data_IF_861796304128
#
_entry.id   IF_861796304128
#
_cell.length_a   1.000
_cell.length_b   1.000
_cell.length_c   1.000
_cell.angle_alpha   90.00
_cell.angle_beta   90.00
_cell.angle_gamma   90.00
#
_symmetry.space_group_name_H-M   'P 1'
#
loop_
_entity.id
_entity.type
_entity.pdbx_description
1 polymer ?
2 non-polymer ?
3 non-polymer ?
4 water ?
#
# COMPACT_ATOMS: atom_id res chain seq x y z
N UNK A 1 -8.50 18.63 17.68
CA UNK A 1 -7.46 17.77 18.32
C UNK A 1 -7.66 16.26 18.03
N UNK A 2 -6.62 15.44 18.23
CA UNK A 2 -6.58 14.04 17.78
C UNK A 2 -6.25 13.12 18.93
N UNK A 3 -7.18 12.21 19.18
CA UNK A 3 -7.10 11.24 20.28
C UNK A 3 -7.11 9.83 19.69
N UNK A 4 -6.08 9.05 20.00
CA UNK A 4 -5.93 7.69 19.46
C UNK A 4 -5.98 6.65 20.57
N UNK A 5 -6.80 5.62 20.35
CA UNK A 5 -6.88 4.44 21.19
C UNK A 5 -6.03 3.36 20.54
N UNK A 6 -5.14 2.78 21.34
CA UNK A 6 -4.33 1.69 20.92
C UNK A 6 -4.46 0.52 21.89
N UNK A 7 -4.05 -0.65 21.43
CA UNK A 7 -4.03 -1.83 22.26
C UNK A 7 -4.31 -3.05 21.45
N UNK A 8 -4.16 -4.19 22.13
CA UNK A 8 -4.45 -5.50 21.54
C UNK A 8 -5.92 -5.69 21.34
N UNK A 9 -6.24 -6.68 20.53
CA UNK A 9 -7.62 -7.10 20.32
C UNK A 9 -8.27 -7.40 21.67
N UNK A 10 -9.48 -6.93 21.83
CA UNK A 10 -10.25 -7.13 23.04
C UNK A 10 -9.88 -6.35 24.28
N UNK A 11 -9.08 -5.31 24.09
CA UNK A 11 -8.69 -4.43 25.20
C UNK A 11 -9.79 -3.41 25.54
N UNK A 12 -10.80 -3.33 24.69
CA UNK A 12 -11.86 -2.38 24.85
C UNK A 12 -11.84 -1.07 24.06
N UNK A 13 -11.09 -0.99 22.98
CA UNK A 13 -10.98 0.23 22.19
C UNK A 13 -12.28 0.64 21.55
N UNK A 14 -13.00 -0.27 20.91
CA UNK A 14 -14.28 0.10 20.28
C UNK A 14 -15.24 0.71 21.34
N UNK A 15 -15.29 0.02 22.47
CA UNK A 15 -16.19 0.37 23.54
C UNK A 15 -15.79 1.75 24.07
N UNK A 16 -14.52 1.90 24.44
CA UNK A 16 -14.11 3.16 25.06
C UNK A 16 -14.10 4.40 24.10
N UNK A 17 -13.72 4.18 22.85
CA UNK A 17 -13.73 5.24 21.82
C UNK A 17 -15.16 5.79 21.59
N UNK A 18 -16.13 4.90 21.52
CA UNK A 18 -17.52 5.31 21.37
C UNK A 18 -18.08 6.00 22.64
N UNK A 19 -17.77 5.45 23.80
CA UNK A 19 -17.98 6.16 25.06
C UNK A 19 -17.47 7.54 25.05
N UNK A 20 -16.21 7.73 24.64
CA UNK A 20 -15.62 9.01 24.63
C UNK A 20 -16.31 9.93 23.58
N UNK A 21 -16.58 9.41 22.38
CA UNK A 21 -17.29 10.17 21.37
C UNK A 21 -18.58 10.75 21.96
N UNK A 22 -19.36 9.90 22.62
CA UNK A 22 -20.68 10.38 23.14
C UNK A 22 -20.53 11.37 24.22
N UNK A 23 -19.55 11.16 25.08
CA UNK A 23 -19.25 12.05 26.17
C UNK A 23 -18.84 13.43 25.68
N UNK A 24 -17.89 13.47 24.74
CA UNK A 24 -17.41 14.75 24.24
C UNK A 24 -18.49 15.46 23.45
N UNK A 25 -19.29 14.72 22.69
CA UNK A 25 -20.36 15.36 21.90
C UNK A 25 -21.37 16.06 22.85
N UNK A 26 -21.73 15.36 23.94
CA UNK A 26 -22.61 16.01 24.98
C UNK A 26 -22.02 17.27 25.58
N UNK A 27 -20.70 17.32 25.74
CA UNK A 27 -19.99 18.48 26.24
C UNK A 27 -19.91 19.62 25.24
N UNK A 28 -20.49 19.46 24.04
CA UNK A 28 -20.46 20.47 23.03
C UNK A 28 -19.30 20.46 22.03
N UNK A 29 -18.44 19.43 22.07
CA UNK A 29 -17.40 19.32 21.03
C UNK A 29 -18.01 18.78 19.76
N UNK A 30 -17.46 19.15 18.59
CA UNK A 30 -17.81 18.56 17.34
C UNK A 30 -16.81 17.45 17.20
N UNK A 31 -17.30 16.25 17.08
CA UNK A 31 -16.42 15.07 17.26
C UNK A 31 -16.59 14.18 16.05
N UNK A 32 -15.52 13.45 15.70
CA UNK A 32 -15.53 12.37 14.73
C UNK A 32 -14.93 11.11 15.39
N UNK A 33 -15.37 9.95 14.89
CA UNK A 33 -14.90 8.66 15.34
C UNK A 33 -14.67 7.79 14.10
N UNK A 34 -13.43 7.35 13.94
CA UNK A 34 -12.99 6.51 12.80
C UNK A 34 -12.27 5.30 13.33
N UNK A 35 -12.45 4.16 12.64
CA UNK A 35 -11.66 2.96 12.95
C UNK A 35 -10.62 2.70 11.87
N UNK A 36 -9.52 2.05 12.26
CA UNK A 36 -8.42 1.71 11.35
C UNK A 36 -8.22 0.21 11.41
N UNK A 37 -8.07 -0.47 10.26
CA UNK A 37 -8.30 0.04 8.94
C UNK A 37 -9.79 0.32 8.72
N UNK A 38 -10.12 1.13 7.70
CA UNK A 38 -11.51 1.51 7.46
C UNK A 38 -11.70 3.00 7.66
N UNK A 39 -12.94 3.42 7.79
CA UNK A 39 -13.24 4.82 8.12
C UNK A 39 -13.54 5.67 6.90
N UNK A 40 -13.28 5.15 5.72
CA UNK A 40 -13.66 5.78 4.42
C UNK A 40 -14.22 4.65 3.55
N UNK A 41 -14.92 4.99 2.48
CA UNK A 41 -15.43 3.98 1.56
C UNK A 41 -14.29 3.07 1.05
N UNK A 42 -13.22 3.67 0.54
CA UNK A 42 -12.08 2.86 0.08
C UNK A 42 -11.41 2.11 1.24
N UNK A 43 -11.20 2.75 2.37
CA UNK A 43 -10.58 2.08 3.51
C UNK A 43 -11.35 0.86 3.97
N UNK A 44 -12.68 0.91 3.84
CA UNK A 44 -13.51 -0.19 4.28
C UNK A 44 -13.41 -1.37 3.31
N UNK A 45 -13.26 -1.07 2.03
CA UNK A 45 -12.92 -2.11 1.04
C UNK A 45 -11.61 -2.77 1.40
N UNK A 46 -10.61 -1.97 1.76
CA UNK A 46 -9.32 -2.55 2.16
C UNK A 46 -9.42 -3.37 3.44
N UNK A 47 -10.25 -2.89 4.38
CA UNK A 47 -10.40 -3.57 5.63
C UNK A 47 -10.98 -4.96 5.36
N UNK A 48 -11.98 -5.03 4.47
CA UNK A 48 -12.55 -6.34 4.16
C UNK A 48 -11.53 -7.26 3.51
N UNK A 49 -10.69 -6.75 2.60
CA UNK A 49 -9.62 -7.58 2.11
C UNK A 49 -8.71 -8.07 3.28
N UNK A 50 -8.31 -7.17 4.16
CA UNK A 50 -7.35 -7.51 5.22
C UNK A 50 -7.92 -8.55 6.15
N UNK A 51 -9.25 -8.52 6.36
CA UNK A 51 -9.88 -9.41 7.32
C UNK A 51 -10.27 -10.75 6.72
N UNK A 52 -10.37 -10.84 5.40
CA UNK A 52 -10.91 -12.03 4.79
C UNK A 52 -9.98 -12.79 3.89
N UNK A 53 -8.89 -12.19 3.38
CA UNK A 53 -8.04 -12.87 2.39
C UNK A 53 -6.80 -13.35 3.05
N UNK A 54 -6.16 -14.35 2.47
CA UNK A 54 -4.89 -14.76 2.97
C UNK A 54 -3.84 -13.87 2.30
N UNK A 55 -3.11 -13.13 3.13
CA UNK A 55 -2.11 -12.21 2.66
C UNK A 55 -0.82 -12.48 3.35
N UNK A 56 0.26 -12.21 2.64
CA UNK A 56 1.57 -12.14 3.25
C UNK A 56 1.67 -10.82 4.03
N UNK A 57 2.65 -10.78 4.89
CA UNK A 57 2.75 -9.70 5.87
C UNK A 57 3.17 -8.36 5.25
N UNK A 58 3.93 -8.39 4.16
CA UNK A 58 4.27 -7.18 3.43
C UNK A 58 3.10 -6.53 2.74
N UNK A 59 2.33 -7.31 2.00
CA UNK A 59 1.07 -6.82 1.39
C UNK A 59 0.13 -6.26 2.47
N UNK A 60 0.03 -6.95 3.62
CA UNK A 60 -0.76 -6.46 4.77
C UNK A 60 -0.32 -5.06 5.23
N UNK A 61 0.96 -4.92 5.43
CA UNK A 61 1.51 -3.67 5.90
C UNK A 61 1.13 -2.55 4.97
N UNK A 62 1.28 -2.82 3.70
CA UNK A 62 0.99 -1.80 2.67
C UNK A 62 -0.49 -1.44 2.60
N UNK A 63 -1.39 -2.43 2.77
CA UNK A 63 -2.83 -2.14 2.81
C UNK A 63 -3.28 -1.39 4.03
N UNK A 64 -2.73 -1.74 5.20
CA UNK A 64 -2.97 -0.92 6.43
C UNK A 64 -2.55 0.55 6.18
N UNK A 65 -1.40 0.77 5.55
CA UNK A 65 -0.98 2.16 5.31
C UNK A 65 -1.85 2.82 4.27
N UNK A 66 -2.26 2.10 3.25
CA UNK A 66 -3.13 2.67 2.23
C UNK A 66 -4.48 3.15 2.80
N UNK A 67 -5.10 2.30 3.63
CA UNK A 67 -6.31 2.72 4.38
C UNK A 67 -6.05 4.00 5.21
N UNK A 68 -4.90 4.04 5.93
CA UNK A 68 -4.56 5.20 6.76
C UNK A 68 -4.38 6.45 5.92
N UNK A 69 -3.69 6.30 4.80
CA UNK A 69 -3.48 7.41 3.90
C UNK A 69 -4.82 7.97 3.41
N UNK A 70 -5.71 7.08 2.99
CA UNK A 70 -7.07 7.55 2.55
C UNK A 70 -7.83 8.28 3.68
N UNK A 71 -7.79 7.74 4.89
CA UNK A 71 -8.44 8.35 6.02
C UNK A 71 -7.88 9.74 6.38
N UNK A 72 -6.55 9.85 6.40
CA UNK A 72 -5.88 11.05 6.74
C UNK A 72 -6.28 12.17 5.72
N UNK A 73 -6.14 11.86 4.42
CA UNK A 73 -6.38 12.83 3.40
C UNK A 73 -7.87 13.18 3.27
N UNK A 74 -8.73 12.19 3.29
CA UNK A 74 -10.13 12.39 3.06
C UNK A 74 -10.87 13.07 4.25
N UNK A 75 -10.56 12.61 5.47
CA UNK A 75 -11.30 12.89 6.70
C UNK A 75 -10.50 13.57 7.82
N UNK A 76 -9.37 13.00 8.26
CA UNK A 76 -8.73 13.50 9.44
C UNK A 76 -8.21 14.95 9.26
N UNK A 77 -7.48 15.20 8.19
CA UNK A 77 -6.91 16.50 8.02
C UNK A 77 -8.06 17.56 7.93
N UNK A 78 -9.11 17.34 7.10
CA UNK A 78 -10.15 18.38 7.05
C UNK A 78 -10.84 18.53 8.39
N UNK A 79 -11.02 17.40 9.12
CA UNK A 79 -11.69 17.45 10.43
C UNK A 79 -10.91 18.30 11.37
N UNK A 80 -9.59 18.10 11.44
CA UNK A 80 -8.75 18.84 12.36
C UNK A 80 -8.72 20.32 12.03
N UNK A 81 -8.72 20.63 10.74
CA UNK A 81 -8.77 21.99 10.21
C UNK A 81 -10.02 22.73 10.75
N UNK A 82 -11.16 22.02 10.81
CA UNK A 82 -12.42 22.54 11.45
C UNK A 82 -12.51 22.41 12.97
N UNK A 83 -11.43 22.15 13.66
CA UNK A 83 -11.37 22.02 15.12
C UNK A 83 -12.32 20.95 15.63
N UNK A 84 -12.47 19.88 14.86
CA UNK A 84 -13.17 18.73 15.42
C UNK A 84 -12.22 18.00 16.37
N UNK A 85 -12.79 17.38 17.39
CA UNK A 85 -12.08 16.34 18.14
C UNK A 85 -12.14 15.02 17.38
N UNK A 86 -10.98 14.52 16.92
CA UNK A 86 -10.99 13.29 16.09
C UNK A 86 -10.51 12.17 16.99
N UNK A 87 -11.37 11.15 17.12
CA UNK A 87 -11.10 10.01 17.91
C UNK A 87 -10.84 8.80 16.97
N UNK A 88 -9.69 8.16 17.12
CA UNK A 88 -9.32 7.01 16.30
C UNK A 88 -9.29 5.71 17.09
N UNK A 89 -9.97 4.71 16.52
CA UNK A 89 -9.92 3.36 17.03
C UNK A 89 -8.84 2.64 16.25
N UNK A 90 -7.63 2.72 16.82
CA UNK A 90 -6.34 2.27 16.24
C UNK A 90 -5.71 3.38 15.44
N UNK A 91 -4.37 3.43 15.49
CA UNK A 91 -3.60 4.36 14.66
C UNK A 91 -2.22 3.79 14.44
N UNK A 92 -1.20 4.62 14.35
CA UNK A 92 0.12 4.20 13.88
C UNK A 92 0.86 3.28 14.81
N UNK A 93 0.54 3.33 16.10
CA UNK A 93 1.19 2.38 16.97
C UNK A 93 0.72 0.95 16.77
N UNK A 94 -0.53 0.78 16.40
CA UNK A 94 -0.99 -0.59 16.02
C UNK A 94 -0.11 -1.17 14.89
N UNK A 95 0.21 -0.36 13.90
CA UNK A 95 1.03 -0.86 12.82
C UNK A 95 2.42 -1.33 13.31
N UNK A 96 3.05 -0.52 14.14
CA UNK A 96 4.32 -0.89 14.65
C UNK A 96 4.27 -2.12 15.54
N UNK A 97 3.29 -2.21 16.44
CA UNK A 97 3.20 -3.33 17.31
C UNK A 97 2.83 -4.62 16.59
N UNK A 98 1.89 -4.54 15.64
CA UNK A 98 1.43 -5.73 14.90
C UNK A 98 2.41 -6.14 13.84
N UNK A 99 2.69 -5.24 12.89
CA UNK A 99 3.61 -5.59 11.80
C UNK A 99 5.07 -5.68 12.20
N UNK A 100 5.44 -4.84 13.14
CA UNK A 100 6.85 -4.74 13.63
C UNK A 100 7.14 -5.77 14.70
N UNK A 101 6.54 -5.57 15.89
CA UNK A 101 6.90 -6.46 17.03
C UNK A 101 6.32 -7.85 16.81
N UNK A 102 5.09 -7.94 16.27
CA UNK A 102 4.40 -9.16 16.04
C UNK A 102 4.92 -9.99 14.87
N UNK A 103 5.00 -9.34 13.71
CA UNK A 103 5.34 -10.06 12.48
C UNK A 103 6.78 -9.89 12.09
N UNK A 104 7.57 -9.09 12.83
CA UNK A 104 9.00 -8.99 12.62
C UNK A 104 9.44 -8.15 11.45
N UNK A 105 8.56 -7.29 10.90
CA UNK A 105 8.95 -6.31 9.87
C UNK A 105 9.75 -5.18 10.52
N UNK A 106 10.56 -4.51 9.73
CA UNK A 106 11.47 -3.48 10.26
C UNK A 106 10.69 -2.24 10.76
N UNK A 107 10.87 -1.91 12.03
CA UNK A 107 10.12 -0.84 12.68
C UNK A 107 10.49 0.51 12.11
N UNK A 108 11.80 0.78 11.78
CA UNK A 108 12.06 2.10 11.20
C UNK A 108 11.28 2.27 9.86
N UNK A 109 11.28 1.20 9.10
CA UNK A 109 10.61 1.18 7.79
C UNK A 109 9.13 1.43 8.01
N UNK A 110 8.58 0.79 9.05
CA UNK A 110 7.19 0.99 9.39
C UNK A 110 6.95 2.43 9.73
N UNK A 111 7.84 3.03 10.53
CA UNK A 111 7.63 4.37 10.92
C UNK A 111 7.68 5.34 9.72
N UNK A 112 8.55 5.06 8.77
CA UNK A 112 8.67 5.86 7.56
C UNK A 112 7.39 5.79 6.75
N UNK A 113 6.78 4.63 6.68
CA UNK A 113 5.48 4.52 6.00
C UNK A 113 4.42 5.21 6.75
N UNK A 114 4.46 5.09 8.06
CA UNK A 114 3.50 5.80 8.91
C UNK A 114 3.53 7.32 8.63
N UNK A 115 4.74 7.86 8.67
CA UNK A 115 4.99 9.32 8.41
C UNK A 115 4.44 9.75 7.05
N UNK A 116 4.66 8.92 6.05
CA UNK A 116 4.14 9.15 4.70
C UNK A 116 2.62 9.17 4.59
N UNK A 117 2.00 8.14 5.14
CA UNK A 117 0.55 8.03 5.16
C UNK A 117 -0.12 9.16 5.97
N UNK A 118 0.49 9.55 7.09
CA UNK A 118 -0.10 10.54 7.94
C UNK A 118 0.19 11.97 7.54
N UNK A 119 1.14 12.19 6.62
CA UNK A 119 1.70 13.54 6.37
C UNK A 119 2.24 14.14 7.67
N UNK A 120 2.73 13.33 8.59
CA UNK A 120 3.32 13.79 9.88
C UNK A 120 2.26 14.07 10.92
N UNK A 121 0.95 13.82 10.65
CA UNK A 121 -0.10 14.11 11.64
C UNK A 121 0.06 13.13 12.82
N UNK A 122 0.25 13.69 14.02
CA UNK A 122 0.45 12.92 15.22
C UNK A 122 -0.71 13.20 16.20
N UNK A 123 -0.97 12.25 17.12
CA UNK A 123 -2.05 12.46 18.07
C UNK A 123 -1.62 13.51 19.06
N UNK A 124 -2.58 14.19 19.66
CA UNK A 124 -2.30 14.97 20.89
C UNK A 124 -2.04 14.04 22.08
N UNK A 125 -2.74 12.92 22.11
CA UNK A 125 -2.56 11.90 23.18
C UNK A 125 -2.97 10.56 22.61
N UNK A 126 -2.26 9.52 22.96
CA UNK A 126 -2.62 8.15 22.64
C UNK A 126 -2.94 7.45 23.96
N UNK A 127 -4.11 6.84 24.04
CA UNK A 127 -4.53 6.02 25.19
C UNK A 127 -4.24 4.54 24.84
N UNK A 128 -3.20 3.98 25.45
CA UNK A 128 -2.88 2.57 25.28
C UNK A 128 -3.66 1.73 26.32
N UNK A 129 -4.68 1.00 25.84
CA UNK A 129 -5.45 0.10 26.68
C UNK A 129 -4.71 -1.17 26.88
N UNK A 130 -3.96 -1.25 27.99
CA UNK A 130 -3.14 -2.37 28.26
C UNK A 130 -3.98 -3.41 29.03
N UNK A 131 -3.77 -4.67 28.70
CA UNK A 131 -4.55 -5.75 29.30
C UNK A 131 -3.80 -7.04 29.12
N UNK A 132 -3.86 -7.95 30.10
CA UNK A 132 -3.31 -9.27 29.88
C UNK A 132 -3.99 -9.98 28.76
N UNK A 133 -3.17 -10.64 27.94
CA UNK A 133 -3.66 -11.36 26.80
C UNK A 133 -4.75 -12.37 27.17
N UNK A 134 -4.56 -13.12 28.26
CA UNK A 134 -5.63 -14.06 28.69
C UNK A 134 -6.96 -13.45 28.90
N UNK A 135 -6.97 -12.24 29.43
CA UNK A 135 -8.25 -11.55 29.74
C UNK A 135 -8.96 -11.05 28.48
N UNK A 136 -8.19 -10.39 27.61
CA UNK A 136 -8.69 -10.05 26.29
C UNK A 136 -9.25 -11.24 25.56
N UNK A 137 -8.50 -12.34 25.53
CA UNK A 137 -9.00 -13.56 24.87
C UNK A 137 -10.30 -14.05 25.42
N UNK A 138 -10.43 -14.07 26.75
CA UNK A 138 -11.70 -14.47 27.40
C UNK A 138 -12.84 -13.55 26.98
N UNK A 139 -12.60 -12.22 26.96
CA UNK A 139 -13.56 -11.30 26.48
C UNK A 139 -13.96 -11.55 25.05
N UNK A 140 -12.97 -11.87 24.21
CA UNK A 140 -13.25 -12.15 22.83
C UNK A 140 -14.05 -13.47 22.63
N UNK A 141 -13.65 -14.51 23.36
CA UNK A 141 -14.32 -15.85 23.26
C UNK A 141 -15.83 -15.71 23.51
N UNK A 142 -16.21 -14.85 24.47
CA UNK A 142 -17.63 -14.55 24.79
C UNK A 142 -18.39 -13.84 23.66
N UNK A 143 -17.70 -13.27 22.69
CA UNK A 143 -18.38 -12.87 21.44
C UNK A 143 -17.95 -13.71 20.23
N UNK A 144 -17.48 -14.95 20.48
CA UNK A 144 -17.18 -15.89 19.39
C UNK A 144 -16.08 -15.33 18.49
N UNK A 145 -15.05 -14.70 19.09
CA UNK A 145 -13.85 -14.19 18.37
C UNK A 145 -12.64 -14.86 19.03
N UNK A 146 -11.70 -15.34 18.22
CA UNK A 146 -10.56 -16.12 18.67
C UNK A 146 -9.34 -15.49 18.04
N UNK A 147 -8.33 -15.17 18.85
CA UNK A 147 -7.07 -14.58 18.39
C UNK A 147 -5.94 -15.36 18.97
N UNK A 148 -4.73 -15.08 18.46
CA UNK A 148 -3.61 -15.94 18.70
C UNK A 148 -2.78 -15.50 19.92
N UNK A 149 -2.79 -16.33 20.99
CA UNK A 149 -2.14 -15.94 22.22
C UNK A 149 -0.65 -15.70 22.02
N UNK A 150 0.04 -16.57 21.28
CA UNK A 150 1.46 -16.37 21.14
C UNK A 150 1.74 -15.02 20.43
N UNK A 151 0.99 -14.76 19.40
CA UNK A 151 1.16 -13.54 18.63
C UNK A 151 0.83 -12.32 19.47
N UNK A 152 -0.28 -12.42 20.17
CA UNK A 152 -0.72 -11.28 20.96
C UNK A 152 0.16 -10.97 22.15
N UNK A 153 0.90 -11.95 22.69
CA UNK A 153 1.84 -11.69 23.77
C UNK A 153 2.95 -10.81 23.26
N UNK A 154 3.43 -11.08 22.06
CA UNK A 154 4.44 -10.22 21.46
C UNK A 154 3.93 -8.79 21.17
N UNK A 155 2.72 -8.68 20.69
CA UNK A 155 2.10 -7.41 20.34
C UNK A 155 1.88 -6.57 21.60
N UNK A 156 1.37 -7.21 22.64
CA UNK A 156 1.22 -6.48 23.92
C UNK A 156 2.49 -5.86 24.41
N UNK A 157 3.55 -6.65 24.38
CA UNK A 157 4.82 -6.16 24.78
C UNK A 157 5.32 -5.09 23.90
N UNK A 158 5.05 -5.22 22.58
CA UNK A 158 5.43 -4.17 21.65
C UNK A 158 4.77 -2.83 22.01
N UNK A 159 3.49 -2.86 22.31
CA UNK A 159 2.78 -1.65 22.66
C UNK A 159 3.39 -1.03 23.93
N UNK A 160 3.73 -1.87 24.89
CA UNK A 160 4.32 -1.33 26.13
C UNK A 160 5.70 -0.70 25.90
N UNK A 161 6.54 -1.30 25.04
CA UNK A 161 7.83 -0.66 24.71
C UNK A 161 7.63 0.67 24.02
N UNK A 162 6.64 0.74 23.14
CA UNK A 162 6.35 1.97 22.44
C UNK A 162 5.82 3.05 23.37
N UNK A 163 4.99 2.69 24.36
CA UNK A 163 4.53 3.68 25.36
C UNK A 163 5.74 4.34 26.07
N UNK A 164 6.81 3.58 26.25
CA UNK A 164 8.08 4.10 26.78
C UNK A 164 8.84 4.94 25.74
N UNK A 165 8.95 4.42 24.51
CA UNK A 165 9.79 5.01 23.42
C UNK A 165 9.18 6.17 22.66
N UNK A 166 7.88 6.12 22.49
CA UNK A 166 7.12 7.14 21.72
C UNK A 166 6.62 8.23 22.65
N UNK A 167 6.09 9.30 22.07
CA UNK A 167 5.69 10.49 22.85
C UNK A 167 4.21 10.45 23.06
N UNK A 168 3.71 11.04 24.16
CA UNK A 168 2.30 11.36 24.40
C UNK A 168 1.36 10.13 24.49
N UNK A 169 1.92 9.04 25.00
CA UNK A 169 1.24 7.76 25.16
C UNK A 169 0.99 7.58 26.66
N UNK A 170 -0.27 7.40 27.05
CA UNK A 170 -0.61 7.07 28.44
C UNK A 170 -1.06 5.62 28.54
N UNK A 171 -0.48 4.85 29.45
CA UNK A 171 -0.87 3.47 29.63
C UNK A 171 -2.05 3.43 30.57
N UNK A 172 -3.18 2.96 30.07
CA UNK A 172 -4.37 2.74 30.82
C UNK A 172 -4.47 1.26 31.23
N UNK A 173 -4.77 1.00 32.52
CA UNK A 173 -5.15 -0.37 32.91
C UNK A 173 -6.58 -0.66 32.41
N UNK A 174 -6.63 -1.32 31.29
CA UNK A 174 -7.84 -1.64 30.67
C UNK A 174 -8.49 -2.96 31.23
N UNK A 175 -7.88 -3.62 32.23
CA UNK A 175 -8.47 -4.88 32.79
C UNK A 175 -9.75 -4.67 33.65
N UNK A 176 -10.04 -3.45 34.04
CA UNK A 176 -11.18 -3.17 34.95
C UNK A 176 -12.49 -3.12 34.23
N UNK A 177 -13.53 -2.74 34.99
CA UNK A 177 -14.86 -2.53 34.47
C UNK A 177 -14.92 -1.28 33.57
N UNK A 178 -15.94 -1.22 32.75
CA UNK A 178 -16.09 -0.18 31.74
C UNK A 178 -16.01 1.22 32.35
N UNK A 179 -16.64 1.45 33.51
CA UNK A 179 -16.63 2.80 34.02
C UNK A 179 -15.33 3.11 34.70
N UNK A 180 -14.71 2.12 35.32
CA UNK A 180 -13.42 2.34 35.91
C UNK A 180 -12.42 2.75 34.81
N UNK A 181 -12.49 2.04 33.68
CA UNK A 181 -11.55 2.32 32.55
C UNK A 181 -11.80 3.72 31.99
N UNK A 182 -13.08 4.08 31.80
CA UNK A 182 -13.43 5.41 31.32
C UNK A 182 -12.97 6.47 32.30
N UNK A 183 -13.07 6.18 33.59
CA UNK A 183 -12.52 7.08 34.56
C UNK A 183 -11.03 7.38 34.39
N UNK A 184 -10.22 6.37 34.16
CA UNK A 184 -8.76 6.60 33.96
C UNK A 184 -8.58 7.35 32.64
N UNK A 185 -9.36 7.07 31.64
CA UNK A 185 -9.27 7.78 30.34
C UNK A 185 -9.53 9.29 30.49
N UNK A 186 -10.54 9.66 31.26
CA UNK A 186 -10.86 11.06 31.46
C UNK A 186 -9.74 11.74 32.26
N UNK A 187 -9.20 11.03 33.25
CA UNK A 187 -8.03 11.52 34.01
C UNK A 187 -6.84 11.80 33.06
N UNK A 188 -6.50 10.85 32.21
CA UNK A 188 -5.40 11.05 31.23
C UNK A 188 -5.70 12.20 30.28
N UNK A 189 -6.95 12.38 29.87
CA UNK A 189 -7.28 13.47 28.92
C UNK A 189 -7.24 14.84 29.52
N UNK A 190 -7.55 14.98 30.79
CA UNK A 190 -7.54 16.31 31.40
C UNK A 190 -6.07 16.92 31.43
N UNK A 191 -5.03 16.11 31.20
CA UNK A 191 -3.73 16.64 30.74
C UNK A 191 -3.80 17.44 29.43
N UNK A 192 -4.60 16.96 28.47
CA UNK A 192 -4.62 17.46 27.09
C UNK A 192 -5.82 18.36 26.70
N UNK A 193 -7.01 18.15 27.27
CA UNK A 193 -8.26 18.79 26.79
C UNK A 193 -9.06 19.32 27.98
N UNK B 1 13.66 -16.88 -15.58
CA UNK B 1 14.18 -15.46 -15.77
C UNK B 1 13.07 -14.38 -15.89
N UNK B 2 13.37 -13.11 -15.64
CA UNK B 2 12.33 -12.05 -15.51
C UNK B 2 12.53 -10.92 -16.53
N UNK B 3 11.49 -10.69 -17.32
CA UNK B 3 11.52 -9.71 -18.40
C UNK B 3 10.42 -8.69 -18.14
N UNK B 4 10.77 -7.42 -17.97
CA UNK B 4 9.76 -6.41 -17.67
C UNK B 4 9.55 -5.46 -18.84
N UNK B 5 8.31 -5.19 -19.19
CA UNK B 5 8.01 -4.16 -20.18
C UNK B 5 7.63 -2.90 -19.44
N UNK B 6 8.16 -1.75 -19.86
CA UNK B 6 7.85 -0.48 -19.28
C UNK B 6 7.55 0.53 -20.34
N UNK B 7 6.97 1.64 -19.90
CA UNK B 7 6.68 2.74 -20.77
C UNK B 7 5.37 3.40 -20.56
N UNK B 8 5.15 4.49 -21.27
CA UNK B 8 3.89 5.26 -21.09
C UNK B 8 2.68 4.53 -21.61
N UNK B 9 1.50 4.98 -21.17
CA UNK B 9 0.26 4.46 -21.72
C UNK B 9 0.27 4.57 -23.27
N UNK B 10 -0.18 3.53 -23.96
CA UNK B 10 -0.25 3.53 -25.41
C UNK B 10 1.04 3.22 -26.14
N UNK B 11 2.08 2.78 -25.41
CA UNK B 11 3.37 2.44 -26.04
C UNK B 11 3.45 1.02 -26.61
N UNK B 12 2.43 0.20 -26.37
CA UNK B 12 2.35 -1.13 -26.91
C UNK B 12 2.74 -2.26 -25.97
N UNK B 13 2.75 -1.99 -24.67
CA UNK B 13 3.23 -3.02 -23.72
C UNK B 13 2.33 -4.22 -23.72
N UNK B 14 1.01 -4.04 -23.60
CA UNK B 14 0.10 -5.17 -23.60
C UNK B 14 0.29 -6.05 -24.82
N UNK B 15 0.37 -5.38 -25.95
CA UNK B 15 0.56 -6.01 -27.25
C UNK B 15 1.83 -6.83 -27.33
N UNK B 16 2.94 -6.14 -27.04
CA UNK B 16 4.27 -6.75 -27.13
C UNK B 16 4.52 -7.80 -26.08
N UNK B 17 3.91 -7.62 -24.91
CA UNK B 17 4.13 -8.66 -23.86
C UNK B 17 3.47 -10.00 -24.21
N UNK B 18 2.28 -9.90 -24.79
CA UNK B 18 1.54 -11.06 -25.22
C UNK B 18 2.20 -11.71 -26.41
N UNK B 19 2.63 -10.92 -27.38
CA UNK B 19 3.43 -11.40 -28.52
C UNK B 19 4.65 -12.21 -28.03
N UNK B 20 5.37 -11.62 -27.08
CA UNK B 20 6.54 -12.30 -26.49
C UNK B 20 6.19 -13.58 -25.74
N UNK B 21 5.10 -13.52 -24.96
CA UNK B 21 4.61 -14.70 -24.23
C UNK B 21 4.35 -15.83 -25.23
N UNK B 22 3.63 -15.53 -26.31
CA UNK B 22 3.31 -16.64 -27.27
C UNK B 22 4.56 -17.18 -28.01
N UNK B 23 5.46 -16.28 -28.38
CA UNK B 23 6.70 -16.62 -29.01
C UNK B 23 7.59 -17.49 -28.16
N UNK B 24 7.75 -17.15 -26.89
CA UNK B 24 8.60 -17.93 -26.04
C UNK B 24 7.99 -19.26 -25.69
N UNK B 25 6.66 -19.30 -25.54
CA UNK B 25 5.98 -20.57 -25.29
C UNK B 25 6.21 -21.54 -26.47
N UNK B 26 6.10 -21.01 -27.67
CA UNK B 26 6.21 -21.84 -28.89
C UNK B 26 7.63 -22.44 -28.99
N UNK B 27 8.62 -21.68 -28.51
CA UNK B 27 10.00 -22.07 -28.44
C UNK B 27 10.30 -23.07 -27.33
N UNK B 28 9.35 -23.39 -26.47
CA UNK B 28 9.53 -24.44 -25.43
C UNK B 28 9.91 -23.94 -24.05
N UNK B 29 9.87 -22.63 -23.85
CA UNK B 29 9.94 -22.07 -22.49
C UNK B 29 8.61 -22.27 -21.75
N UNK B 30 8.66 -22.39 -20.43
CA UNK B 30 7.51 -22.32 -19.60
C UNK B 30 7.45 -20.87 -19.19
N UNK B 31 6.34 -20.24 -19.53
CA UNK B 31 6.23 -18.79 -19.49
C UNK B 31 5.05 -18.41 -18.65
N UNK B 32 5.16 -17.26 -17.97
CA UNK B 32 4.07 -16.58 -17.25
C UNK B 32 4.00 -15.16 -17.76
N UNK B 33 2.79 -14.60 -17.73
CA UNK B 33 2.55 -13.24 -18.12
C UNK B 33 1.60 -12.57 -17.10
N UNK B 34 2.09 -11.47 -16.51
CA UNK B 34 1.37 -10.75 -15.46
C UNK B 34 1.36 -9.24 -15.74
N UNK B 35 0.24 -8.59 -15.45
CA UNK B 35 0.09 -7.13 -15.53
C UNK B 35 0.11 -6.54 -14.16
N UNK B 36 0.60 -5.30 -14.08
CA UNK B 36 0.66 -4.54 -12.85
C UNK B 36 0.04 -3.18 -13.08
N UNK B 37 -0.79 -2.70 -12.15
CA UNK B 37 -1.36 -3.55 -11.07
C UNK B 37 -2.25 -4.72 -11.53
N UNK B 38 -2.47 -5.69 -10.67
CA UNK B 38 -3.19 -6.85 -11.04
C UNK B 38 -2.33 -8.07 -11.01
N UNK B 39 -2.80 -9.11 -11.69
CA UNK B 39 -2.06 -10.38 -11.83
C UNK B 39 -2.24 -11.40 -10.72
N UNK B 40 -3.01 -11.02 -9.68
CA UNK B 40 -3.50 -11.93 -8.66
C UNK B 40 -4.93 -11.55 -8.34
N UNK B 41 -5.63 -12.43 -7.63
CA UNK B 41 -7.03 -12.10 -7.25
C UNK B 41 -7.11 -10.78 -6.45
N UNK B 42 -6.27 -10.70 -5.43
CA UNK B 42 -6.17 -9.48 -4.66
C UNK B 42 -5.68 -8.26 -5.44
N UNK B 43 -4.61 -8.43 -6.25
CA UNK B 43 -4.11 -7.31 -7.09
C UNK B 43 -5.17 -6.78 -8.06
N UNK B 44 -6.01 -7.65 -8.59
CA UNK B 44 -7.04 -7.21 -9.51
C UNK B 44 -8.11 -6.37 -8.84
N UNK B 45 -8.47 -6.75 -7.61
CA UNK B 45 -9.33 -5.91 -6.80
C UNK B 45 -8.67 -4.54 -6.62
N UNK B 46 -7.35 -4.53 -6.36
CA UNK B 46 -6.69 -3.26 -6.15
C UNK B 46 -6.63 -2.45 -7.42
N UNK B 47 -6.44 -3.14 -8.55
CA UNK B 47 -6.34 -2.50 -9.85
C UNK B 47 -7.69 -1.81 -10.13
N UNK B 48 -8.81 -2.47 -9.80
CA UNK B 48 -10.14 -1.85 -10.05
C UNK B 48 -10.31 -0.61 -9.22
N UNK B 49 -9.87 -0.66 -7.96
CA UNK B 49 -9.90 0.54 -7.14
C UNK B 49 -9.06 1.66 -7.73
N UNK B 50 -7.87 1.32 -8.18
CA UNK B 50 -6.96 2.31 -8.71
C UNK B 50 -7.49 2.94 -10.01
N UNK B 51 -8.14 2.14 -10.85
CA UNK B 51 -8.72 2.66 -12.09
C UNK B 51 -10.07 3.35 -11.96
N UNK B 52 -10.82 3.14 -10.89
CA UNK B 52 -12.17 3.67 -10.81
C UNK B 52 -12.39 4.74 -9.74
N UNK B 53 -11.59 4.76 -8.68
CA UNK B 53 -11.86 5.68 -7.55
C UNK B 53 -11.01 6.92 -7.59
N UNK B 54 -11.51 7.98 -6.98
CA UNK B 54 -10.76 9.16 -6.81
C UNK B 54 -9.84 8.93 -5.61
N UNK B 55 -8.54 8.92 -5.89
CA UNK B 55 -7.57 8.63 -4.85
C UNK B 55 -6.57 9.71 -4.86
N UNK B 56 -6.08 10.05 -3.70
CA UNK B 56 -4.90 10.85 -3.62
C UNK B 56 -3.64 10.05 -4.02
N UNK B 57 -2.58 10.75 -4.30
CA UNK B 57 -1.37 10.17 -4.83
C UNK B 57 -0.59 9.24 -3.88
N UNK B 58 -0.71 9.53 -2.58
CA UNK B 58 -0.07 8.68 -1.55
C UNK B 58 -0.74 7.32 -1.42
N UNK B 59 -2.08 7.36 -1.34
CA UNK B 59 -2.87 6.16 -1.30
C UNK B 59 -2.60 5.37 -2.59
N UNK B 60 -2.57 6.07 -3.73
CA UNK B 60 -2.24 5.37 -4.97
C UNK B 60 -0.91 4.63 -4.92
N UNK B 61 0.15 5.29 -4.48
CA UNK B 61 1.45 4.64 -4.40
C UNK B 61 1.39 3.35 -3.60
N UNK B 62 0.69 3.43 -2.47
CA UNK B 62 0.65 2.36 -1.51
C UNK B 62 -0.15 1.22 -2.11
N UNK B 63 -1.19 1.51 -2.89
CA UNK B 63 -1.92 0.40 -3.53
C UNK B 63 -1.14 -0.26 -4.67
N UNK B 64 -0.49 0.54 -5.52
CA UNK B 64 0.42 -0.04 -6.58
C UNK B 64 1.42 -0.98 -5.90
N UNK B 65 2.01 -0.55 -4.79
CA UNK B 65 2.97 -1.42 -4.16
C UNK B 65 2.35 -2.63 -3.52
N UNK B 66 1.18 -2.49 -2.92
CA UNK B 66 0.52 -3.63 -2.35
C UNK B 66 0.20 -4.69 -3.40
N UNK B 67 -0.30 -4.22 -4.54
CA UNK B 67 -0.54 -5.17 -5.66
C UNK B 67 0.76 -5.95 -6.06
N UNK B 68 1.88 -5.22 -6.10
CA UNK B 68 3.20 -5.78 -6.50
C UNK B 68 3.67 -6.78 -5.48
N UNK B 69 3.49 -6.45 -4.22
CA UNK B 69 3.92 -7.32 -3.16
C UNK B 69 3.17 -8.68 -3.25
N UNK B 70 1.87 -8.60 -3.49
CA UNK B 70 1.05 -9.82 -3.62
C UNK B 70 1.48 -10.64 -4.81
N UNK B 71 1.76 -9.96 -5.93
CA UNK B 71 2.22 -10.63 -7.14
C UNK B 71 3.59 -11.28 -6.98
N UNK B 72 4.52 -10.60 -6.36
CA UNK B 72 5.86 -11.10 -6.07
C UNK B 72 5.77 -12.35 -5.20
N UNK B 73 5.02 -12.27 -4.11
CA UNK B 73 5.05 -13.36 -3.15
C UNK B 73 4.22 -14.52 -3.68
N UNK B 74 3.09 -14.24 -4.30
CA UNK B 74 2.19 -15.29 -4.74
C UNK B 74 2.61 -16.04 -5.98
N UNK B 75 3.20 -15.31 -6.91
CA UNK B 75 3.40 -15.80 -8.26
C UNK B 75 4.82 -15.66 -8.78
N UNK B 76 5.46 -14.46 -8.69
CA UNK B 76 6.73 -14.29 -9.40
C UNK B 76 7.83 -15.14 -8.76
N UNK B 77 8.00 -15.01 -7.46
CA UNK B 77 9.06 -15.78 -6.78
C UNK B 77 8.85 -17.31 -7.02
N UNK B 78 7.62 -17.86 -6.80
CA UNK B 78 7.47 -19.31 -7.09
C UNK B 78 7.77 -19.67 -8.55
N UNK B 79 7.32 -18.83 -9.49
CA UNK B 79 7.58 -19.05 -10.93
C UNK B 79 9.08 -19.12 -11.25
N UNK B 80 9.81 -18.16 -10.70
CA UNK B 80 11.26 -18.06 -10.92
C UNK B 80 11.99 -19.27 -10.36
N UNK B 81 11.47 -19.80 -9.26
CA UNK B 81 12.09 -20.95 -8.63
C UNK B 81 11.95 -22.16 -9.54
N UNK B 82 10.84 -22.24 -10.27
CA UNK B 82 10.63 -23.31 -11.28
C UNK B 82 11.17 -22.98 -12.66
N UNK B 83 12.08 -22.04 -12.79
CA UNK B 83 12.68 -21.64 -14.10
C UNK B 83 11.67 -21.30 -15.17
N UNK B 84 10.55 -20.69 -14.78
CA UNK B 84 9.70 -20.08 -15.78
C UNK B 84 10.25 -18.74 -16.22
N UNK B 85 10.07 -18.41 -17.48
CA UNK B 85 10.23 -17.06 -17.99
C UNK B 85 8.98 -16.23 -17.58
N UNK B 86 9.22 -15.22 -16.75
CA UNK B 86 8.12 -14.37 -16.23
C UNK B 86 8.22 -13.05 -16.98
N UNK B 87 7.15 -12.71 -17.70
CA UNK B 87 6.98 -11.50 -18.42
C UNK B 87 6.00 -10.58 -17.65
N UNK B 88 6.43 -9.35 -17.39
CA UNK B 88 5.63 -8.37 -16.67
C UNK B 88 5.28 -7.24 -17.56
N UNK B 89 3.98 -6.93 -17.59
CA UNK B 89 3.53 -5.69 -18.23
C UNK B 89 3.42 -4.61 -17.15
N UNK B 90 4.51 -3.88 -17.02
CA UNK B 90 4.80 -2.88 -16.03
C UNK B 90 5.47 -3.51 -14.85
N UNK B 91 6.37 -2.73 -14.25
CA UNK B 91 7.01 -3.16 -13.01
C UNK B 91 7.52 -1.90 -12.30
N UNK B 92 8.65 -2.00 -11.59
CA UNK B 92 9.04 -0.97 -10.67
C UNK B 92 9.33 0.34 -11.30
N UNK B 93 9.74 0.34 -12.58
CA UNK B 93 10.08 1.64 -13.14
C UNK B 93 8.82 2.45 -13.44
N UNK B 94 7.69 1.78 -13.70
CA UNK B 94 6.42 2.48 -13.81
C UNK B 94 6.13 3.26 -12.53
N UNK B 95 6.39 2.67 -11.36
CA UNK B 95 6.11 3.39 -10.14
C UNK B 95 6.94 4.66 -10.00
N UNK B 96 8.24 4.56 -10.31
CA UNK B 96 9.10 5.69 -10.18
C UNK B 96 8.75 6.76 -11.19
N UNK B 97 8.40 6.34 -12.41
CA UNK B 97 8.05 7.31 -13.47
C UNK B 97 6.71 8.02 -13.25
N UNK B 98 5.69 7.24 -12.88
CA UNK B 98 4.35 7.77 -12.62
C UNK B 98 4.27 8.49 -11.31
N UNK B 99 4.49 7.77 -10.20
CA UNK B 99 4.39 8.40 -8.88
C UNK B 99 5.48 9.42 -8.52
N UNK B 100 6.69 9.18 -9.02
CA UNK B 100 7.84 10.05 -8.81
C UNK B 100 7.86 11.22 -9.79
N UNK B 101 8.19 10.92 -11.03
CA UNK B 101 8.38 11.96 -12.02
C UNK B 101 7.07 12.62 -12.40
N UNK B 102 5.97 11.89 -12.50
CA UNK B 102 4.68 12.44 -12.83
C UNK B 102 4.03 13.25 -11.69
N UNK B 103 3.87 12.60 -10.53
CA UNK B 103 3.13 13.16 -9.41
C UNK B 103 4.03 13.89 -8.42
N UNK B 104 5.35 13.78 -8.56
CA UNK B 104 6.32 14.42 -7.68
C UNK B 104 6.55 13.86 -6.31
N UNK B 105 6.20 12.61 -6.09
CA UNK B 105 6.61 11.94 -4.91
C UNK B 105 8.10 11.59 -4.92
N UNK B 106 8.60 11.33 -3.72
CA UNK B 106 10.03 11.22 -3.56
C UNK B 106 10.61 9.91 -4.16
N UNK B 107 11.53 10.06 -5.08
CA UNK B 107 12.02 8.91 -5.81
C UNK B 107 12.76 7.94 -4.91
N UNK B 108 13.58 8.43 -3.95
CA UNK B 108 14.26 7.46 -3.07
C UNK B 108 13.27 6.63 -2.22
N UNK B 109 12.19 7.25 -1.76
CA UNK B 109 11.13 6.62 -0.97
C UNK B 109 10.46 5.56 -1.82
N UNK B 110 10.16 5.93 -3.06
CA UNK B 110 9.55 4.96 -3.98
C UNK B 110 10.44 3.77 -4.19
N UNK B 111 11.75 3.99 -4.41
CA UNK B 111 12.67 2.87 -4.59
C UNK B 111 12.69 1.93 -3.32
N UNK B 112 12.62 2.54 -2.16
CA UNK B 112 12.61 1.74 -0.93
C UNK B 112 11.35 0.90 -0.85
N UNK B 113 10.24 1.46 -1.21
CA UNK B 113 8.99 0.70 -1.25
C UNK B 113 9.11 -0.42 -2.26
N UNK B 114 9.62 -0.10 -3.45
CA UNK B 114 9.81 -1.07 -4.49
C UNK B 114 10.61 -2.24 -4.01
N UNK B 115 11.73 -1.96 -3.35
CA UNK B 115 12.58 -3.00 -2.80
C UNK B 115 11.88 -3.88 -1.75
N UNK B 116 11.07 -3.28 -0.88
CA UNK B 116 10.23 -3.96 0.10
C UNK B 116 9.20 -4.88 -0.58
N UNK B 117 8.45 -4.35 -1.53
CA UNK B 117 7.45 -5.15 -2.26
C UNK B 117 8.06 -6.32 -3.04
N UNK B 118 9.21 -6.10 -3.66
CA UNK B 118 9.85 -7.08 -4.51
C UNK B 118 10.70 -8.08 -3.74
N UNK B 119 11.00 -7.82 -2.48
CA UNK B 119 12.06 -8.59 -1.76
C UNK B 119 13.38 -8.57 -2.56
N UNK B 120 13.63 -7.47 -3.25
CA UNK B 120 14.74 -7.32 -4.09
C UNK B 120 14.81 -8.05 -5.37
N UNK B 121 13.75 -8.72 -5.82
CA UNK B 121 13.71 -9.31 -7.16
C UNK B 121 13.82 -8.18 -8.21
N UNK B 122 14.80 -8.32 -9.08
CA UNK B 122 14.95 -7.41 -10.22
C UNK B 122 14.94 -8.13 -11.56
N UNK B 123 14.59 -7.43 -12.63
CA UNK B 123 14.51 -8.09 -13.89
C UNK B 123 15.91 -8.42 -14.40
N UNK B 124 15.97 -9.46 -15.19
CA UNK B 124 17.18 -9.72 -16.03
C UNK B 124 17.27 -8.65 -17.12
N UNK B 125 16.14 -8.19 -17.62
CA UNK B 125 16.17 -7.14 -18.61
C UNK B 125 14.85 -6.40 -18.55
N UNK B 126 14.92 -5.11 -18.75
CA UNK B 126 13.72 -4.29 -18.87
C UNK B 126 13.65 -3.70 -20.29
N UNK B 127 12.55 -3.93 -20.98
CA UNK B 127 12.31 -3.34 -22.27
C UNK B 127 11.50 -2.04 -22.12
N UNK B 128 12.15 -0.90 -22.28
CA UNK B 128 11.45 0.37 -22.27
C UNK B 128 10.89 0.69 -23.64
N UNK B 129 9.58 0.64 -23.76
CA UNK B 129 8.92 1.03 -24.99
C UNK B 129 8.77 2.52 -25.08
N UNK B 130 9.72 3.17 -25.77
CA UNK B 130 9.72 4.61 -25.79
C UNK B 130 8.92 5.05 -27.01
N UNK B 131 8.16 6.11 -26.85
CA UNK B 131 7.28 6.60 -27.93
C UNK B 131 6.93 8.01 -27.64
N UNK B 132 6.80 8.87 -28.68
CA UNK B 132 6.32 10.23 -28.40
C UNK B 132 4.93 10.23 -27.85
N UNK B 133 4.70 11.14 -26.90
CA UNK B 133 3.41 11.16 -26.23
C UNK B 133 2.30 11.36 -27.23
N UNK B 134 2.49 12.26 -28.20
CA UNK B 134 1.39 12.48 -29.13
C UNK B 134 1.04 11.25 -29.95
N UNK B 135 2.02 10.42 -30.29
CA UNK B 135 1.73 9.20 -31.02
C UNK B 135 0.99 8.17 -30.16
N UNK B 136 1.42 8.02 -28.91
CA UNK B 136 0.68 7.17 -27.95
C UNK B 136 -0.81 7.61 -27.77
N UNK B 137 -0.98 8.94 -27.63
CA UNK B 137 -2.32 9.47 -27.46
C UNK B 137 -3.22 9.21 -28.67
N UNK B 138 -2.69 9.30 -29.88
CA UNK B 138 -3.47 8.95 -31.09
C UNK B 138 -3.90 7.48 -31.07
N UNK B 139 -2.98 6.60 -30.66
CA UNK B 139 -3.31 5.20 -30.60
C UNK B 139 -4.39 4.93 -29.60
N UNK B 140 -4.25 5.52 -28.39
CA UNK B 140 -5.27 5.38 -27.35
C UNK B 140 -6.62 5.98 -27.78
N UNK B 141 -6.59 7.11 -28.45
CA UNK B 141 -7.82 7.88 -28.87
C UNK B 141 -8.66 7.00 -29.80
N UNK B 142 -7.97 6.15 -30.57
CA UNK B 142 -8.70 5.28 -31.48
C UNK B 142 -9.55 4.31 -30.74
N UNK B 143 -9.15 3.95 -29.51
CA UNK B 143 -9.91 3.06 -28.68
C UNK B 143 -10.69 3.81 -27.60
N UNK B 144 -10.91 5.10 -27.78
CA UNK B 144 -11.62 5.93 -26.81
C UNK B 144 -11.01 5.97 -25.42
N UNK B 145 -9.69 5.97 -25.39
CA UNK B 145 -8.95 6.06 -24.12
C UNK B 145 -8.26 7.40 -24.18
N UNK B 146 -8.49 8.24 -23.16
CA UNK B 146 -7.91 9.62 -23.10
C UNK B 146 -6.88 9.67 -21.98
N UNK B 147 -5.68 10.17 -22.23
CA UNK B 147 -4.73 10.31 -21.12
C UNK B 147 -4.16 11.68 -21.24
N UNK B 148 -3.51 12.14 -20.18
CA UNK B 148 -3.16 13.54 -20.00
C UNK B 148 -1.78 13.86 -20.58
N UNK B 149 -1.75 14.68 -21.61
CA UNK B 149 -0.47 14.92 -22.32
C UNK B 149 0.54 15.56 -21.42
N UNK B 150 0.11 16.56 -20.62
CA UNK B 150 1.11 17.23 -19.81
C UNK B 150 1.71 16.22 -18.80
N UNK B 151 0.88 15.41 -18.20
CA UNK B 151 1.38 14.38 -17.30
C UNK B 151 2.32 13.34 -17.97
N UNK B 152 1.88 12.83 -19.10
CA UNK B 152 2.67 11.86 -19.77
C UNK B 152 3.97 12.35 -20.33
N UNK B 153 4.09 13.66 -20.67
CA UNK B 153 5.34 14.21 -21.10
C UNK B 153 6.37 14.04 -19.95
N UNK B 154 5.97 14.34 -18.73
CA UNK B 154 6.91 14.21 -17.61
C UNK B 154 7.30 12.73 -17.36
N UNK B 155 6.32 11.83 -17.50
CA UNK B 155 6.47 10.38 -17.27
C UNK B 155 7.41 9.81 -18.33
N UNK B 156 7.21 10.19 -19.59
CA UNK B 156 8.11 9.73 -20.60
C UNK B 156 9.56 10.10 -20.28
N UNK B 157 9.80 11.32 -19.91
CA UNK B 157 11.16 11.79 -19.58
C UNK B 157 11.69 11.06 -18.38
N UNK B 158 10.84 10.79 -17.39
CA UNK B 158 11.23 9.97 -16.23
C UNK B 158 11.76 8.59 -16.63
N UNK B 159 11.00 7.93 -17.49
CA UNK B 159 11.38 6.63 -17.95
C UNK B 159 12.73 6.69 -18.65
N UNK B 160 12.91 7.68 -19.53
CA UNK B 160 14.21 7.81 -20.24
C UNK B 160 15.40 8.11 -19.33
N UNK B 161 15.24 8.93 -18.31
CA UNK B 161 16.29 9.10 -17.28
C UNK B 161 16.57 7.79 -16.53
N UNK B 162 15.51 7.03 -16.21
CA UNK B 162 15.67 5.75 -15.55
C UNK B 162 16.43 4.76 -16.39
N UNK B 163 16.18 4.77 -17.69
CA UNK B 163 16.89 3.90 -18.64
C UNK B 163 18.42 4.14 -18.69
N UNK B 164 18.83 5.37 -18.42
CA UNK B 164 20.24 5.79 -18.32
C UNK B 164 20.83 5.41 -16.95
N UNK B 165 20.05 5.55 -15.88
CA UNK B 165 20.55 5.41 -14.49
C UNK B 165 20.46 3.99 -13.99
N UNK B 166 19.39 3.28 -14.35
CA UNK B 166 19.16 1.93 -13.79
C UNK B 166 19.85 0.87 -14.63
N UNK B 167 19.96 -0.31 -14.04
CA UNK B 167 20.68 -1.44 -14.66
C UNK B 167 19.81 -2.12 -15.70
N UNK B 168 20.38 -2.59 -16.83
CA UNK B 168 19.77 -3.57 -17.71
C UNK B 168 18.43 -3.14 -18.38
N UNK B 169 18.33 -1.89 -18.78
CA UNK B 169 17.16 -1.36 -19.43
C UNK B 169 17.58 -1.10 -20.84
N UNK B 170 16.80 -1.61 -21.77
CA UNK B 170 17.03 -1.36 -23.22
C UNK B 170 15.88 -0.49 -23.75
N UNK B 171 16.21 0.63 -24.38
CA UNK B 171 15.24 1.54 -24.95
C UNK B 171 14.84 1.01 -26.32
N UNK B 172 13.57 0.65 -26.46
CA UNK B 172 13.02 0.19 -27.71
C UNK B 172 12.32 1.36 -28.41
N UNK B 173 12.52 1.51 -29.74
CA UNK B 173 11.69 2.43 -30.51
C UNK B 173 10.27 1.88 -30.76
N UNK B 174 9.34 2.24 -29.87
CA UNK B 174 8.05 1.66 -29.88
C UNK B 174 7.14 2.38 -30.91
N UNK B 175 7.64 3.41 -31.63
CA UNK B 175 6.82 4.12 -32.62
C UNK B 175 6.72 3.33 -33.90
N UNK B 176 7.50 2.27 -34.04
CA UNK B 176 7.40 1.41 -35.19
C UNK B 176 6.12 0.64 -35.32
N UNK B 177 6.03 -0.06 -36.43
CA UNK B 177 5.00 -1.02 -36.70
C UNK B 177 5.24 -2.24 -35.77
N UNK B 178 4.15 -2.90 -35.44
CA UNK B 178 4.13 -3.99 -34.50
C UNK B 178 5.22 -5.05 -34.73
N UNK B 179 5.38 -5.52 -35.97
CA UNK B 179 6.39 -6.57 -36.20
C UNK B 179 7.81 -6.09 -36.04
N UNK B 180 8.08 -4.86 -36.48
CA UNK B 180 9.39 -4.21 -36.35
C UNK B 180 9.71 -3.99 -34.88
N UNK B 181 8.71 -3.53 -34.15
CA UNK B 181 8.88 -3.39 -32.71
C UNK B 181 9.28 -4.70 -32.06
N UNK B 182 8.54 -5.76 -32.42
CA UNK B 182 8.80 -7.09 -31.89
C UNK B 182 10.23 -7.59 -32.23
N UNK B 183 10.68 -7.34 -33.44
CA UNK B 183 12.01 -7.72 -33.84
C UNK B 183 13.07 -6.96 -33.08
N UNK B 184 12.83 -5.69 -32.76
CA UNK B 184 13.80 -4.98 -31.94
C UNK B 184 13.89 -5.63 -30.55
N UNK B 185 12.76 -5.97 -30.00
CA UNK B 185 12.66 -6.62 -28.71
C UNK B 185 13.46 -7.95 -28.74
N UNK B 186 13.27 -8.75 -29.79
CA UNK B 186 14.03 -10.01 -29.92
C UNK B 186 15.57 -9.75 -29.93
N UNK B 187 15.99 -8.70 -30.63
CA UNK B 187 17.40 -8.33 -30.67
C UNK B 187 17.91 -7.94 -29.28
N UNK B 188 17.09 -7.16 -28.58
CA UNK B 188 17.40 -6.75 -27.24
C UNK B 188 17.53 -7.97 -26.27
N UNK B 189 16.67 -8.97 -26.45
CA UNK B 189 16.67 -10.17 -25.61
C UNK B 189 17.75 -11.14 -25.96
N UNK B 190 18.25 -11.04 -27.17
CA UNK B 190 19.13 -12.11 -27.71
C UNK B 190 20.36 -12.44 -26.84
N UNK B 191 20.95 -11.45 -26.20
CA UNK B 191 22.00 -11.64 -25.20
C UNK B 191 21.57 -12.37 -23.91
N UNK B 192 20.41 -12.00 -23.35
CA UNK B 192 19.99 -12.58 -22.05
C UNK B 192 19.43 -14.01 -22.07
N UNK B 193 18.69 -14.41 -23.11
CA UNK B 193 18.29 -15.81 -23.33
C UNK B 193 18.24 -16.13 -24.83
N UNK B 194 18.25 -17.44 -25.16
CA UNK B 194 18.12 -17.97 -26.55
C UNK B 194 16.66 -17.92 -27.02
X LIG C 1 -11.43 -3.95 20.98
X LIG C 1 -11.19 -5.26 20.28
X LIG C 1 -10.23 -3.48 21.76
X LIG C 1 -12.03 -2.92 20.08
X LIG C 1 -14.04 -4.12 22.23
X LIG C 1 -14.67 -4.55 20.92
X LIG C 1 -14.39 -2.73 22.70
X LIG C 1 -12.48 -4.34 22.17
X LIG C 1 -14.31 -5.06 23.50
X LIG C 1 -14.22 -6.48 23.26
X LIG C 1 -15.33 -7.25 24.03
X LIG C 1 -15.15 -6.99 25.44
X LIG C 1 -16.71 -6.75 23.63
X LIG C 1 -17.68 -7.82 23.66
X LIG C 1 -17.04 -5.75 24.73
X LIG C 1 -18.41 -5.63 24.94
X LIG C 1 -16.33 -6.30 25.95
X LIG C 1 -15.86 -5.31 26.93
X LIG C 1 -15.52 -4.03 26.67
X LIG C 1 -15.03 -3.44 27.76
X LIG C 1 -15.06 -4.35 28.73
X LIG C 1 -14.74 -4.29 30.15
X LIG C 1 -14.25 -3.12 30.68
X LIG C 1 -14.89 -5.46 30.89
X LIG C 1 -15.35 -6.60 30.32
X LIG C 1 -15.70 -6.68 29.01
X LIG C 1 -15.60 -5.58 28.20
X LIG D 1 -9.97 -4.40 14.85
X LIG D 1 -10.72 -5.58 15.22
X LIG D 1 -10.89 -3.53 14.00
X LIG D 1 -9.34 -3.53 15.94
X LIG D 1 -8.79 -4.60 13.70
X LIG D 1 -8.69 -5.70 12.86
X LIG D 1 -7.24 -6.20 12.97
X LIG D 1 -6.30 -5.40 12.25
X LIG D 1 -6.72 -6.24 14.40
X LIG D 1 -6.42 -7.58 14.75
X LIG D 1 -5.43 -5.42 14.39
X LIG D 1 -5.02 -5.42 12.96
X LIG D 1 -4.20 -4.26 12.58
X LIG D 1 -2.88 -4.45 12.18
X LIG D 1 -2.38 -5.62 12.17
X LIG D 1 -2.16 -3.37 11.75
X LIG D 1 -2.63 -2.12 11.75
X LIG D 1 -1.94 -1.17 11.31
X LIG D 1 -4.05 -1.89 12.20
X LIG D 1 -4.67 -0.50 12.17
X LIG D 1 -4.77 -3.01 12.57
X LIG E 1 -0.13 -0.20 -23.58
X LIG E 1 -0.32 -1.53 -22.95
X LIG E 1 -1.03 0.97 -23.10
X LIG E 1 1.31 0.30 -23.58
X LIG E 1 -1.32 -1.40 -25.92
X LIG E 1 -2.59 -1.58 -25.15
X LIG E 1 -0.55 -2.64 -26.25
X LIG E 1 -0.41 -0.35 -25.15
X LIG E 1 -1.44 -0.59 -27.37
X LIG E 1 -2.26 0.61 -27.36
X LIG E 1 -3.09 0.65 -28.68
X LIG E 1 -2.20 0.74 -29.80
X LIG E 1 -3.92 -0.59 -28.89
X LIG E 1 -5.11 -0.22 -29.61
X LIG E 1 -3.07 -1.46 -29.81
X LIG E 1 -3.73 -2.36 -30.68
X LIG E 1 -2.35 -0.43 -30.64
X LIG E 1 -0.99 -0.80 -31.04
X LIG E 1 -0.12 -1.68 -30.44
X LIG E 1 1.08 -1.67 -31.07
X LIG E 1 0.96 -0.79 -32.07
X LIG E 1 1.85 -0.33 -33.12
X LIG E 1 3.10 -0.85 -33.16
X LIG E 1 1.40 0.61 -34.01
X LIG E 1 0.16 1.12 -33.94
X LIG E 1 -0.72 0.72 -33.01
X LIG E 1 -0.38 -0.22 -32.07
X LIG F 1 -2.36 -0.07 -17.85
X LIG F 1 -2.73 -1.46 -17.35
X LIG F 1 -3.33 0.43 -18.86
X LIG F 1 -0.90 -0.26 -18.26
X LIG F 1 -2.80 0.78 -16.60
X LIG F 1 -2.12 0.94 -15.48
X LIG F 1 -2.33 2.41 -15.11
X LIG F 1 -1.60 2.43 -13.86
X LIG F 1 -1.49 3.24 -16.12
X LIG F 1 -1.86 4.52 -16.46
X LIG F 1 -0.18 3.48 -15.35
X LIG F 1 -0.56 3.41 -13.89
X LIG F 1 0.49 2.92 -12.99
X LIG F 1 1.04 3.82 -12.07
X LIG F 1 0.68 5.03 -12.04
X LIG F 1 1.96 3.34 -11.19
X LIG F 1 2.35 2.04 -11.17
X LIG F 1 3.19 1.64 -10.32
X LIG F 1 1.78 1.09 -12.14
X LIG F 1 2.24 -0.31 -12.13
X LIG F 1 0.89 1.60 -13.06
#
# INVERSE_FOLDING_TARGET
>A
MLIAFEGIDGSGKTTQAKKLYEYLKQKGYFVSLYREPGGTKVGEVLREILLTEELDERTELLLFEASRSKLIEEKIIPDLKRDKVVILDRFVLSTIAYQGYGKGLDVEFIKNLNEFATRGVKPDITLLLDIPVDIALRRLKEKNRFENKEFLEKVRKGFLELAKEEENVVVIDASGEEEEVFKEILRALSGVLRV
>B
MLIAFEGIDGSGKTTQAKKLYEYLKQKGYFVSLYREPGGTKVGEVLREILLTEELDERTELLLFEASRSKLIEEKIIPDLKRDKVVILDRFVLSTIAYQGYGKGLDVEFIKNLNEFATRGVKPDITLLLDIPVDIALRRLKEKNRFENKEFLEKVRKGFLELAKEEENVVVIDASGEEEEVFKEILRALSGVLRV
>C hetero
1 ADP PB O1B O2B O3B PA O1A O2A O3A O5' C5' C4' O4' C3' O3' C2' O2' C1' N9 C8 N7 C5 C6 N6 N1 C2 N3 C4
>D hetero
1 TMP P O1P O2P O3P O5' C5' C4' O4' C3' O3' C2' C1' N1 C2 O2 N3 C4 O4 C5 C5M C6
>E hetero
1 ADP PB O1B O2B O3B PA O1A O2A O3A O5' C5' C4' O4' C3' O3' C2' O2' C1' N9 C8 N7 C5 C6 N6 N1 C2 N3 C4
>F hetero
1 TMP P O1P O2P O3P O5' C5' C4' O4' C3' O3' C2' C1' N1 C2 O2 N3 C4 O4 C5 C5M C6
#
